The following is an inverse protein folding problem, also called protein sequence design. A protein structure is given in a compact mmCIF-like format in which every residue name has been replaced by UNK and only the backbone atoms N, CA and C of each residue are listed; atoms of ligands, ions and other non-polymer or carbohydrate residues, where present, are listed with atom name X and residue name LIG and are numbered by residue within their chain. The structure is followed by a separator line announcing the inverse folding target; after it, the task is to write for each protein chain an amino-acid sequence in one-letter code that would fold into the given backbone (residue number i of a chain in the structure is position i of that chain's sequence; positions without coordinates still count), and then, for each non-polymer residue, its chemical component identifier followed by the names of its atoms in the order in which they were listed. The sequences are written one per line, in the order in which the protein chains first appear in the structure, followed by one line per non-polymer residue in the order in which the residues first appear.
data_IF_132998071183
#
_entry.id   IF_132998071183
#
_cell.length_a   1.000
_cell.length_b   1.000
_cell.length_c   1.000
_cell.angle_alpha   90.00
_cell.angle_beta   90.00
_cell.angle_gamma   90.00
#
_symmetry.space_group_name_H-M   'P 1'
#
loop_
_entity.id
_entity.type
_entity.pdbx_description
1 polymer ?
#
# COMPACT_ATOMS: atom_id res chain seq x y z
N UNK A 1 -0.55 -19.34 7.56
CA UNK A 1 -0.51 -18.59 8.53
C UNK A 1 -0.15 -17.12 8.00
N UNK A 2 -0.54 -16.30 8.09
CA UNK A 2 -0.76 -14.86 7.79
C UNK A 2 0.48 -13.96 8.31
N UNK A 3 1.62 -13.50 7.55
CA UNK A 3 2.65 -12.68 8.51
C UNK A 3 2.34 -11.66 9.08
N UNK A 4 0.97 -10.85 8.80
CA UNK A 4 0.31 -9.87 9.65
C UNK A 4 -1.05 -10.37 10.13
N UNK A 5 -1.13 -10.15 11.60
CA UNK A 5 -2.36 -10.71 12.29
C UNK A 5 -3.28 -9.38 12.75
N UNK A 6 -4.91 -9.04 12.39
CA UNK A 6 -5.56 -7.88 13.21
C UNK A 6 -5.89 -8.78 14.84
N UNK A 7 -5.54 -8.34 15.86
CA UNK A 7 -6.47 -8.26 16.95
C UNK A 7 -7.85 -7.25 17.34
N UNK A 8 -8.84 -8.27 17.06
CA UNK A 8 -10.45 -7.85 17.59
C UNK A 8 -10.46 -7.39 18.95
N UNK A 9 -9.83 -7.84 19.74
CA UNK A 9 -10.66 -8.76 21.39
C UNK A 9 -10.90 -7.42 21.96
N UNK A 10 -10.59 -6.47 21.84
CA UNK A 10 -10.46 -5.02 22.98
C UNK A 10 -11.63 -4.60 21.99
N UNK A 11 -12.27 -4.96 21.25
CA UNK A 11 -13.62 -3.83 20.44
C UNK A 11 -14.58 -4.69 21.18
N UNK A 12 -14.96 -6.03 22.22
CA UNK A 12 -16.05 -6.30 22.24
C UNK A 12 -16.88 -5.78 23.66
N UNK A 13 -16.48 -4.88 23.78
CA UNK A 13 -17.18 -3.83 24.75
C UNK A 13 -17.97 -2.84 23.63
N UNK A 14 -17.53 -2.41 22.38
CA UNK A 14 -18.36 -1.39 21.67
C UNK A 14 -18.81 -1.91 20.47
N UNK A 15 -18.35 -2.96 20.21
CA UNK A 15 -18.99 -3.88 18.90
C UNK A 15 -19.37 -4.92 18.92
N UNK A 16 -21.04 -5.43 19.53
CA UNK A 16 -21.40 -6.54 19.30
C UNK A 16 -20.95 -7.89 18.41
N UNK A 17 -21.33 -8.97 18.68
CA UNK A 17 -20.57 -10.24 17.37
C UNK A 17 -21.44 -10.36 16.24
N UNK A 18 -22.39 -9.70 16.22
CA UNK A 18 -22.88 -10.00 14.82
C UNK A 18 -22.93 -8.60 13.63
N UNK A 19 -22.23 -7.58 14.62
CA UNK A 19 -22.53 -6.01 13.39
C UNK A 19 -21.21 -6.09 12.50
N UNK A 20 -20.26 -6.67 12.70
CA UNK A 20 -19.14 -7.13 11.69
C UNK A 20 -19.83 -8.03 10.35
N UNK A 21 -20.59 -9.12 11.15
CA UNK A 21 -21.39 -9.70 9.83
C UNK A 21 -22.48 -8.78 9.25
N UNK A 22 -23.35 -7.84 10.12
CA UNK A 22 -24.66 -7.39 9.52
C UNK A 22 -24.01 -6.30 7.95
N UNK A 23 -22.37 -6.10 8.14
CA UNK A 23 -21.94 -4.95 6.81
C UNK A 23 -21.23 -6.05 6.05
N UNK A 24 -21.56 -7.60 5.91
CA UNK A 24 -20.53 -7.86 5.03
C UNK A 24 -20.95 -7.94 4.01
N UNK A 25 -22.00 -7.66 3.21
CA UNK A 25 -22.56 -7.31 2.04
C UNK A 25 -22.52 -6.22 1.39
N UNK A 26 -22.28 -5.26 2.25
CA UNK A 26 -21.30 -4.30 1.98
C UNK A 26 -19.84 -4.07 1.35
N UNK A 27 -19.19 -4.85 2.43
CA UNK A 27 -17.63 -5.25 1.70
C UNK A 27 -17.74 -6.03 0.68
N UNK A 28 -18.57 -7.17 0.43
CA UNK A 28 -18.61 -7.69 -1.07
C UNK A 28 -18.88 -6.42 -2.36
N UNK A 29 -19.91 -6.21 -1.74
CA UNK A 29 -20.07 -4.84 -2.98
C UNK A 29 -18.92 -4.24 -2.98
N UNK A 30 -18.16 -3.47 -2.03
CA UNK A 30 -16.95 -2.61 -1.87
C UNK A 30 -15.49 -3.35 -2.67
N UNK A 31 -15.34 -4.29 -2.63
CA UNK A 31 -14.18 -5.77 -2.75
C UNK A 31 -14.83 -6.05 -4.39
N UNK A 32 -15.80 -6.35 -4.90
CA UNK A 32 -16.24 -7.17 -6.34
C UNK A 32 -15.95 -4.97 -6.88
N UNK A 33 -16.36 -4.04 -6.44
CA UNK A 33 -16.40 -2.54 -7.19
C UNK A 33 -14.48 -2.26 -7.47
N UNK A 34 -13.94 -2.70 -6.55
CA UNK A 34 -12.14 -2.64 -6.58
C UNK A 34 -11.60 -3.27 -7.74
N UNK A 35 -11.84 -4.93 -7.39
CA UNK A 35 -11.32 -6.28 -7.93
C UNK A 35 -11.66 -5.74 -9.30
N UNK A 36 -13.08 -5.21 -9.74
CA UNK A 36 -13.22 -4.91 -11.03
C UNK A 36 -13.50 -3.57 -11.65
N UNK A 37 -12.58 -2.96 -11.04
CA UNK A 37 -12.55 -1.02 -11.73
C UNK A 37 -13.92 -0.77 -12.17
N UNK A 38 -14.89 -0.64 -11.57
CA UNK A 38 -16.20 -0.47 -11.86
C UNK A 38 -16.30 0.92 -10.67
N UNK A 39 -15.97 0.87 -9.45
CA UNK A 39 -15.96 2.04 -8.83
C UNK A 39 -15.68 3.34 -9.22
N UNK A 40 -16.44 4.56 -8.06
CA UNK A 40 -15.94 5.75 -8.91
C UNK A 40 -14.13 5.85 -8.36
N UNK A 41 -13.45 6.41 -9.35
CA UNK A 41 -11.58 6.78 -9.42
C UNK A 41 -10.94 5.29 -9.56
N UNK A 42 -11.80 4.82 -10.63
CA UNK A 42 -11.49 3.43 -10.77
C UNK A 42 -9.49 3.42 -11.64
N UNK A 43 -9.87 4.60 -12.59
CA UNK A 43 -9.02 5.04 -12.86
C UNK A 43 -7.31 5.14 -12.75
N UNK A 44 -6.93 4.87 -11.20
CA UNK A 44 -6.20 5.15 -9.97
C UNK A 44 -6.24 3.78 -9.15
N UNK A 45 -6.63 2.52 -9.79
CA UNK A 45 -6.88 1.29 -8.85
C UNK A 45 -5.10 0.42 -9.28
N UNK A 46 -4.00 1.11 -9.93
CA UNK A 46 -2.87 0.70 -10.18
C UNK A 46 -1.76 -0.16 -8.96
N UNK A 47 -2.29 0.36 -8.14
CA UNK A 47 -1.65 -0.10 -6.84
C UNK A 47 -2.16 -1.38 -6.12
N UNK A 48 -2.75 -1.76 -6.75
CA UNK A 48 -3.74 -3.44 -6.49
C UNK A 48 -2.56 -4.48 -7.03
N UNK A 49 -2.41 -4.31 -8.15
CA UNK A 49 -1.55 -5.26 -9.01
C UNK A 49 0.16 -5.42 -9.08
N UNK A 50 0.85 -3.51 -8.40
CA UNK A 50 1.49 -3.32 -8.35
C UNK A 50 2.64 -4.48 -7.76
N UNK A 51 2.13 -4.66 -6.41
CA UNK A 51 3.17 -6.04 -5.84
C UNK A 51 3.31 -7.40 -6.25
N UNK A 52 2.91 -7.64 -7.64
CA UNK A 52 3.40 -8.49 -8.60
C UNK A 52 3.10 -8.24 -9.97
N UNK A 53 2.85 -7.50 -10.13
CA UNK A 53 3.30 -6.98 -11.67
C UNK A 53 3.73 -5.44 -12.28
N UNK A 54 4.91 -5.33 -11.21
CA UNK A 54 5.62 -3.93 -11.47
C UNK A 54 6.71 -4.18 -12.89
N UNK A 55 7.22 -3.18 -13.24
CA UNK A 55 7.87 -2.66 -14.66
C UNK A 55 9.57 -3.45 -13.68
N UNK A 56 9.83 -5.04 -14.07
CA UNK A 56 11.18 -5.58 -13.43
C UNK A 56 12.25 -4.78 -14.18
N UNK A 57 11.99 -4.03 -15.45
CA UNK A 57 13.01 -3.35 -16.32
C UNK A 57 13.60 -1.98 -15.15
N UNK A 58 12.47 -0.98 -15.04
CA UNK A 58 12.70 0.03 -14.30
C UNK A 58 13.08 -0.39 -12.55
N UNK A 59 12.66 -1.54 -11.71
CA UNK A 59 13.14 -1.78 -11.35
C UNK A 59 14.68 -2.30 -10.71
N UNK A 60 15.49 -2.97 -11.59
CA UNK A 60 16.81 -2.83 -12.19
C UNK A 60 17.33 -1.93 -12.34
N UNK A 61 16.89 -0.60 -13.00
CA UNK A 61 17.29 0.46 -13.13
C UNK A 61 17.54 1.49 -11.64
N UNK A 62 16.44 1.26 -10.88
CA UNK A 62 16.19 1.73 -10.15
C UNK A 62 17.46 1.23 -9.00
N UNK A 63 17.82 0.14 -8.92
CA UNK A 63 19.15 -0.34 -7.95
C UNK A 63 20.14 0.06 -8.62
N UNK A 64 20.37 0.12 -9.84
CA UNK A 64 21.65 0.52 -10.43
C UNK A 64 22.17 1.95 -10.39
N UNK A 65 20.82 3.26 -10.29
CA UNK A 65 20.63 4.30 -9.72
C UNK A 65 21.26 4.35 -8.87
N UNK A 66 20.81 3.84 -7.57
CA UNK A 66 21.36 4.12 -6.21
C UNK A 66 22.64 3.48 -5.97
N UNK A 67 23.36 2.60 -6.39
CA UNK A 67 24.38 2.20 -6.28
C UNK A 67 25.25 2.96 -6.74
N UNK A 68 25.04 3.73 -8.46
CA UNK A 68 25.66 4.93 -8.94
C UNK A 68 25.98 5.86 -7.73
N UNK A 69 24.62 6.21 -7.08
CA UNK A 69 24.21 7.01 -5.70
C UNK A 69 25.17 6.86 -4.81
N UNK A 70 25.32 5.96 -4.53
CA UNK A 70 26.40 5.31 -2.98
C UNK A 70 27.49 5.25 -3.32
N UNK A 71 27.61 5.38 -4.58
CA UNK A 71 29.58 5.36 -5.27
C UNK A 71 29.96 6.94 -5.26
N UNK A 72 29.12 7.70 -5.28
CA UNK A 72 29.70 9.06 -5.91
C UNK A 72 29.79 10.39 -4.76
N UNK A 73 28.27 9.65 -4.14
CA UNK A 73 27.75 10.99 -3.29
C UNK A 73 27.85 10.69 -1.69
N UNK A 74 27.90 11.95 -0.60
CA UNK A 74 28.17 10.82 1.01
C UNK A 74 26.41 11.19 1.34
N UNK A 75 25.71 12.23 0.21
CA UNK A 75 24.29 12.42 1.00
C UNK A 75 23.09 12.62 -0.16
N UNK A 76 21.57 12.11 -0.55
CA UNK A 76 20.79 11.85 -1.08
C UNK A 76 19.67 12.73 -0.33
N UNK A 77 19.60 14.37 -1.59
CA UNK A 77 19.05 15.18 -0.85
C UNK A 77 17.31 14.82 -1.93
N UNK A 78 16.10 14.49 -1.30
CA UNK A 78 14.99 14.32 -2.08
C UNK A 78 14.25 15.38 -2.04
N UNK A 79 13.71 15.96 -3.43
CA UNK A 79 12.72 17.08 -3.10
C UNK A 79 11.29 16.72 -3.68
N UNK A 80 10.56 16.68 -2.87
CA UNK A 80 9.13 16.39 -2.50
C UNK A 80 8.33 16.80 -1.66
N UNK A 81 6.84 16.65 -2.04
CA UNK A 81 5.76 16.66 -0.87
C UNK A 81 5.00 15.55 -1.15
N UNK A 82 3.91 15.81 0.25
CA UNK A 82 2.60 14.89 0.01
C UNK A 82 3.22 13.53 -0.31
N UNK A 83 2.39 12.46 -1.18
CA UNK A 83 2.42 11.24 -1.34
C UNK A 83 4.18 10.60 -1.69
N UNK A 84 4.99 11.72 -2.48
CA UNK A 84 6.11 12.12 -3.16
C UNK A 84 7.31 11.89 -2.20
N UNK A 85 6.97 12.02 -0.21
CA UNK A 85 7.89 12.62 1.02
C UNK A 85 7.00 11.07 1.68
N UNK A 86 5.92 11.34 2.13
CA UNK A 86 5.60 10.50 3.74
C UNK A 86 6.07 9.23 2.88
N UNK A 87 5.62 8.38 2.27
CA UNK A 87 6.35 7.34 1.70
C UNK A 87 7.65 6.75 1.59
N UNK A 88 8.75 7.43 1.35
CA UNK A 88 9.52 7.37 1.32
C UNK A 88 10.58 7.52 2.94
N UNK A 89 9.99 8.81 3.67
CA UNK A 89 10.62 9.05 4.62
C UNK A 89 10.53 8.49 5.69
N UNK A 90 8.69 7.46 5.67
CA UNK A 90 8.67 6.60 6.34
C UNK A 90 8.81 4.95 6.71
N UNK A 91 9.62 5.02 4.97
CA UNK A 91 9.99 3.77 4.89
C UNK A 91 11.88 3.45 5.64
N UNK A 92 12.33 5.28 5.35
CA UNK A 92 13.62 5.16 5.67
C UNK A 92 13.95 5.74 7.02
N UNK A 93 12.84 5.74 8.43
CA UNK A 93 12.90 6.22 8.90
C UNK A 93 12.55 4.89 9.93
N UNK A 94 12.23 3.58 10.10
CA UNK A 94 11.74 2.51 10.69
C UNK A 94 12.87 1.44 10.23
#
# INVERSE_FOLDING_TARGET
MTTLKFDASKLSTFVNDDELQLIQPMVDAADSLLHKGTGAGSDYLGWLDLPVDYDQDEFARIKQAAQKIQSDSEVLVVIGIGGSYLGARAANDF
#
